data_IF_418179575433
#
_entry.id   IF_418179575433
#
_cell.length_a   1.000
_cell.length_b   1.000
_cell.length_c   1.000
_cell.angle_alpha   90.00
_cell.angle_beta   90.00
_cell.angle_gamma   90.00
#
_symmetry.space_group_name_H-M   'P 1'
#
loop_
_entity.id
_entity.type
_entity.pdbx_description
1 polymer ?
#
# COMPACT_ATOMS: atom_id res chain seq x y z
N UNK A 1 11.74 -8.08 1.94
CA UNK A 1 10.81 -7.21 0.86
C UNK A 1 11.95 -6.92 -0.30
N UNK A 2 12.02 -5.31 -0.99
CA UNK A 2 12.29 -5.06 -1.65
C UNK A 2 13.63 -4.02 -0.88
N UNK A 3 13.52 -3.60 0.18
CA UNK A 3 14.42 -3.06 1.47
C UNK A 3 14.30 -1.48 0.58
N UNK A 4 15.37 -0.59 0.22
CA UNK A 4 15.02 0.46 0.16
C UNK A 4 15.31 0.87 -1.83
N UNK A 5 15.03 -0.15 -2.98
CA UNK A 5 14.90 -0.44 -3.88
C UNK A 5 13.61 0.38 -4.73
N UNK A 6 13.69 1.39 -5.47
CA UNK A 6 12.54 1.72 -6.02
C UNK A 6 11.87 1.42 -7.55
N UNK A 7 12.62 -0.39 -7.46
CA UNK A 7 12.28 -1.36 -8.76
C UNK A 7 12.59 -0.48 -10.06
N UNK A 8 13.24 0.50 -10.29
CA UNK A 8 13.46 1.39 -11.54
C UNK A 8 14.21 0.94 -12.29
N UNK A 9 15.25 -0.71 -12.26
CA UNK A 9 16.28 -1.28 -12.57
C UNK A 9 16.42 -1.18 -14.12
N UNK A 10 15.15 -1.73 -14.73
CA UNK A 10 14.51 -1.67 -16.24
C UNK A 10 14.42 -0.46 -16.36
N UNK A 11 14.14 0.70 -16.04
CA UNK A 11 13.50 1.98 -16.51
C UNK A 11 15.10 2.46 -16.65
N UNK A 12 16.00 2.43 -15.68
CA UNK A 12 17.25 3.08 -15.52
C UNK A 12 18.11 2.45 -16.79
N UNK A 13 18.05 0.99 -17.34
CA UNK A 13 18.48 0.22 -18.36
C UNK A 13 18.30 0.89 -19.44
N UNK A 14 16.39 1.00 -19.83
CA UNK A 14 16.44 1.62 -21.21
C UNK A 14 16.63 3.23 -21.53
N UNK A 15 16.59 3.70 -20.64
CA UNK A 15 17.41 4.86 -20.36
C UNK A 15 18.47 4.75 -21.14
N UNK A 16 19.84 4.33 -20.55
CA UNK A 16 20.84 4.24 -20.78
C UNK A 16 21.08 4.09 -22.04
N UNK A 17 20.13 2.78 -22.71
CA UNK A 17 20.32 2.54 -24.04
C UNK A 17 19.28 3.50 -25.39
N UNK A 18 18.49 4.01 -24.63
CA UNK A 18 17.61 4.92 -25.61
C UNK A 18 18.09 5.69 -26.91
N UNK A 19 19.62 6.32 -26.32
CA UNK A 19 20.34 6.85 -27.75
C UNK A 19 20.47 6.22 -28.60
N UNK A 20 20.58 4.85 -28.33
CA UNK A 20 20.94 3.92 -29.81
C UNK A 20 19.42 3.99 -30.83
N UNK A 21 18.49 4.01 -30.04
CA UNK A 21 17.29 3.90 -30.60
C UNK A 21 17.58 4.91 -32.40
N UNK A 22 17.99 5.86 -31.81
CA UNK A 22 18.06 6.80 -33.51
C UNK A 22 19.03 6.18 -34.44
N UNK A 23 20.34 6.08 -33.87
CA UNK A 23 21.05 5.38 -34.51
C UNK A 23 20.95 4.14 -35.23
N UNK A 24 20.31 3.37 -34.58
CA UNK A 24 19.96 1.96 -34.81
C UNK A 24 18.81 1.83 -35.88
N UNK A 25 17.81 2.67 -36.05
CA UNK A 25 16.76 2.99 -36.82
C UNK A 25 17.30 2.42 -38.03
N UNK A 26 18.34 2.59 -38.73
CA UNK A 26 18.79 2.91 -40.09
C UNK A 26 19.88 2.03 -40.41
N UNK A 27 20.14 1.26 -39.75
CA UNK A 27 21.37 -0.13 -39.63
C UNK A 27 20.38 -1.58 -40.12
N UNK A 28 21.70 -2.37 -40.53
CA UNK A 28 20.65 -3.64 -41.01
C UNK A 28 20.76 -4.38 -39.44
N UNK A 29 19.96 -5.49 -39.85
CA UNK A 29 19.35 -6.39 -38.61
C UNK A 29 20.40 -7.00 -37.87
N UNK A 30 21.62 -7.21 -38.05
CA UNK A 30 22.56 -7.77 -37.69
C UNK A 30 23.97 -6.79 -37.05
N UNK A 31 23.43 -5.94 -37.96
CA UNK A 31 23.90 -4.76 -36.79
C UNK A 31 23.60 -4.23 -35.57
N UNK A 32 22.53 -4.47 -35.41
CA UNK A 32 21.19 -3.83 -34.76
C UNK A 32 21.72 -4.63 -33.84
N UNK A 33 21.93 -5.79 -33.80
CA UNK A 33 21.93 -6.74 -32.81
C UNK A 33 23.18 -6.95 -31.99
N UNK A 34 24.43 -6.79 -32.98
CA UNK A 34 25.92 -6.73 -32.65
C UNK A 34 25.86 -5.31 -31.75
N UNK A 35 25.33 -4.12 -31.84
CA UNK A 35 25.67 -3.11 -31.27
C UNK A 35 25.04 -3.20 -29.62
N UNK A 36 23.55 -3.47 -29.82
CA UNK A 36 23.01 -3.79 -28.36
C UNK A 36 23.83 -4.68 -27.50
N UNK A 37 23.99 -6.02 -28.00
CA UNK A 37 24.70 -7.05 -27.37
C UNK A 37 26.35 -6.23 -26.96
N UNK A 38 27.03 -5.62 -27.39
CA UNK A 38 28.07 -5.14 -27.33
C UNK A 38 27.74 -3.87 -26.07
N UNK A 39 26.32 -3.10 -26.17
CA UNK A 39 26.46 -2.40 -25.33
C UNK A 39 25.80 -2.74 -23.67
N UNK A 40 25.31 -3.51 -24.22
CA UNK A 40 24.60 -4.90 -22.97
C UNK A 40 26.09 -4.97 -22.28
N UNK A 41 26.87 -5.84 -23.06
CA UNK A 41 27.98 -6.20 -22.20
C UNK A 41 29.27 -5.41 -21.92
N UNK A 42 29.12 -4.54 -22.27
CA UNK A 42 29.86 -2.48 -22.12
C UNK A 42 28.96 -2.67 -20.60
N UNK A 43 28.00 -2.32 -20.50
CA UNK A 43 26.88 -1.72 -19.57
C UNK A 43 27.36 -2.89 -18.25
N UNK A 44 27.81 -4.75 -18.33
CA UNK A 44 27.71 -5.72 -17.28
C UNK A 44 29.18 -5.21 -16.62
N UNK A 45 30.04 -5.32 -17.38
CA UNK A 45 31.12 -5.18 -17.07
C UNK A 45 31.65 -3.82 -16.21
N UNK A 46 30.90 -2.84 -16.52
CA UNK A 46 30.95 -1.35 -15.96
C UNK A 46 30.09 -1.79 -14.52
N UNK A 47 28.63 -1.94 -14.63
CA UNK A 47 27.98 -2.72 -13.43
C UNK A 47 28.98 -3.29 -12.30
N UNK A 48 29.35 -4.71 -12.69
CA UNK A 48 30.68 -5.35 -11.94
C UNK A 48 31.95 -4.69 -11.57
N UNK A 49 32.35 -3.67 -12.64
CA UNK A 49 33.54 -3.01 -12.02
C UNK A 49 33.31 -1.73 -10.45
N UNK A 50 31.77 -1.47 -10.51
CA UNK A 50 31.13 -0.27 -9.55
C UNK A 50 30.74 -0.93 -9.02
N UNK A 51 30.08 -2.69 -8.85
CA UNK A 51 29.28 -2.91 -7.72
C UNK A 51 29.51 -2.78 -6.25
N UNK A 52 31.31 -3.15 -5.75
CA UNK A 52 31.53 -2.82 -4.44
C UNK A 52 31.47 -1.43 -4.18
N UNK A 53 31.89 0.06 -5.00
CA UNK A 53 31.39 1.18 -4.33
C UNK A 53 29.58 1.21 -4.14
N UNK A 54 29.17 1.11 -5.22
CA UNK A 54 27.61 0.72 -4.95
C UNK A 54 27.17 -0.20 -4.00
N UNK A 55 27.72 -1.40 -3.47
CA UNK A 55 27.15 -2.16 -1.96
C UNK A 55 27.70 -0.91 -1.15
N UNK A 56 29.21 -0.35 -1.02
CA UNK A 56 28.88 0.80 0.25
C UNK A 56 28.10 1.79 0.23
N UNK A 57 28.21 2.25 -0.96
CA UNK A 57 26.44 3.30 -0.82
C UNK A 57 25.58 3.03 -0.61
N UNK A 58 25.33 2.05 -0.74
CA UNK A 58 24.00 1.43 -0.34
C UNK A 58 23.89 1.37 1.52
N UNK A 59 25.08 0.57 1.60
CA UNK A 59 25.37 0.39 3.17
C UNK A 59 25.14 1.58 4.18
N UNK A 60 25.92 2.97 3.26
CA UNK A 60 25.97 3.97 4.08
C UNK A 60 24.53 4.64 4.23
N UNK A 61 24.03 4.59 2.70
CA UNK A 61 22.34 4.70 3.18
C UNK A 61 21.42 4.05 3.66
N UNK A 62 21.69 3.13 3.92
CA UNK A 62 20.46 2.21 4.70
C UNK A 62 20.97 2.82 6.26
N UNK A 63 22.13 2.83 6.40
CA UNK A 63 22.78 3.26 8.04
C UNK A 63 22.43 4.46 8.50
N UNK A 64 22.57 5.75 7.39
CA UNK A 64 21.79 6.73 7.41
C UNK A 64 20.36 6.81 7.46
N UNK A 65 19.44 6.06 7.02
CA UNK A 65 17.55 6.30 7.26
C UNK A 65 17.22 5.27 8.48
N UNK A 66 18.39 4.40 8.92
CA UNK A 66 18.26 3.59 10.43
C UNK A 66 17.73 4.66 11.41
N UNK A 67 19.16 5.83 11.38
CA UNK A 67 19.87 6.39 12.20
C UNK A 67 18.40 7.37 12.31
N UNK A 68 18.03 7.91 10.95
CA UNK A 68 16.68 8.99 11.05
C UNK A 68 15.87 8.35 11.45
N UNK A 69 15.36 7.21 11.53
CA UNK A 69 13.89 6.38 11.85
C UNK A 69 14.53 6.18 13.24
N UNK A 70 15.67 5.95 13.80
CA UNK A 70 15.45 5.71 15.68
C UNK A 70 15.30 6.89 16.37
N UNK A 71 16.01 7.83 15.83
CA UNK A 71 15.94 9.35 16.35
C UNK A 71 14.52 9.59 16.25
N UNK A 72 13.44 9.70 14.94
CA UNK A 72 12.43 9.76 15.16
C UNK A 72 11.25 9.15 16.11
N UNK A 73 11.50 7.98 16.15
CA UNK A 73 11.03 6.86 17.52
C UNK A 73 11.40 7.51 18.72
N UNK A 74 12.47 7.65 19.17
CA UNK A 74 12.87 8.28 20.12
C UNK A 74 12.07 9.19 20.82
N UNK A 75 12.28 10.59 19.28
CA UNK A 75 11.05 11.59 19.88
C UNK A 75 9.43 11.11 20.02
N UNK A 76 9.06 10.12 19.10
CA UNK A 76 7.34 10.56 19.34
C UNK A 76 6.53 9.84 20.35
N UNK A 77 7.63 9.28 21.26
CA UNK A 77 7.05 8.82 22.84
C UNK A 77 6.02 7.35 22.24
N UNK A 78 6.25 6.94 21.29
CA UNK A 78 5.20 5.75 21.16
C UNK A 78 5.89 4.49 20.96
N UNK A 79 4.82 3.08 21.89
CA UNK A 79 6.13 1.92 21.80
C UNK A 79 5.84 1.58 20.14
N UNK A 80 7.22 0.60 19.59
CA UNK A 80 7.37 0.30 18.56
C UNK A 80 5.74 -0.96 18.12
N UNK A 81 5.66 -1.38 19.25
CA UNK A 81 4.18 -2.21 19.12
C UNK A 81 2.61 -1.54 18.52
N UNK A 82 2.80 -1.11 19.51
CA UNK A 82 1.60 0.15 19.66
C UNK A 82 1.43 1.00 17.89
N UNK A 83 2.55 1.22 17.35
CA UNK A 83 2.67 2.15 16.27
C UNK A 83 2.45 0.81 15.38
N UNK A 84 2.93 -0.56 14.90
CA UNK A 84 2.92 -1.88 14.07
C UNK A 84 1.51 -2.18 14.14
N UNK A 85 0.38 -2.10 15.61
CA UNK A 85 -1.06 -1.89 15.71
C UNK A 85 -1.62 -1.02 14.73
N UNK A 86 -1.43 0.04 15.16
CA UNK A 86 -1.71 1.20 14.36
C UNK A 86 -1.68 1.43 13.14
N UNK A 87 -0.36 1.03 12.32
CA UNK A 87 -0.18 0.51 10.85
C UNK A 87 -1.13 -0.63 10.81
N UNK A 88 -1.08 -1.96 11.46
CA UNK A 88 -2.44 -2.89 11.20
C UNK A 88 -3.75 -2.52 10.21
N UNK A 89 -4.03 -1.68 11.35
CA UNK A 89 -5.24 -1.22 11.47
C UNK A 89 -5.41 -0.07 10.10
N UNK A 90 -4.60 0.78 10.51
CA UNK A 90 -4.37 1.45 8.68
C UNK A 90 -4.85 0.62 7.66
N UNK A 91 -3.61 -0.28 7.48
CA UNK A 91 -3.48 -1.16 6.81
C UNK A 91 -5.33 -1.71 6.06
N UNK A 92 -5.86 -2.16 7.02
CA UNK A 92 -7.14 -3.11 6.51
C UNK A 92 -8.25 -2.10 6.53
N UNK A 93 -8.04 -0.78 7.09
CA UNK A 93 -8.89 0.13 6.32
C UNK A 93 -8.51 0.34 4.93
N UNK A 94 -7.25 1.19 4.65
CA UNK A 94 -7.18 1.42 3.31
C UNK A 94 -7.40 0.26 2.49
N UNK A 95 -7.22 -0.88 2.26
CA UNK A 95 -6.93 -2.21 1.69
C UNK A 95 -8.29 -2.44 2.10
N UNK A 96 -9.43 -2.17 2.23
CA UNK A 96 -11.10 -2.52 1.71
C UNK A 96 -11.47 -1.83 0.57
N UNK A 97 -12.00 -3.03 -0.26
CA UNK A 97 -12.24 -3.25 -1.81
C UNK A 97 -13.32 -2.00 -1.49
N UNK A 98 -12.81 -0.93 -2.83
CA UNK A 98 -13.88 0.00 -2.63
C UNK A 98 -15.11 -0.46 -3.20
N UNK A 99 -16.13 0.29 -2.33
CA UNK A 99 -17.72 -0.46 -2.33
C UNK A 99 -18.12 -0.34 -3.61
N UNK A 100 -18.81 -1.71 -4.41
CA UNK A 100 -19.55 -1.31 -5.86
C UNK A 100 -20.85 -0.90 -5.56
N UNK A 101 -21.41 0.07 -6.86
CA UNK A 101 -23.04 0.27 -6.57
C UNK A 101 -23.85 -1.03 -6.63
N UNK A 102 -24.38 -1.27 -6.37
CA UNK A 102 -25.77 -2.78 -6.74
C UNK A 102 -27.16 -2.22 -6.40
N UNK A 103 -27.74 -2.96 -7.34
CA UNK A 103 -29.13 -2.86 -7.04
C UNK A 103 -29.82 -3.53 -5.82
N UNK A 104 -29.31 -4.23 -5.63
CA UNK A 104 -30.27 -5.38 -4.66
C UNK A 104 -29.24 -4.94 -3.15
N UNK A 105 -28.37 -3.84 -2.87
CA UNK A 105 -27.65 -3.82 -1.45
C UNK A 105 -28.68 -3.01 -0.82
N UNK A 106 -29.57 -2.15 -1.52
CA UNK A 106 -30.59 -1.70 -0.63
C UNK A 106 -31.60 -2.73 0.07
N UNK A 107 -31.96 -3.05 -0.78
CA UNK A 107 -32.92 -4.63 -0.40
C UNK A 107 -31.78 -5.68 1.05
N UNK A 108 -30.68 -6.50 0.95
CA UNK A 108 -29.99 -6.48 1.42
C UNK A 108 -29.79 -6.42 2.91
N UNK A 109 -29.64 -5.23 2.51
CA UNK A 109 -29.25 -4.26 4.32
C UNK A 109 -30.74 -4.42 5.07
N UNK A 110 -32.08 -3.96 4.51
CA UNK A 110 -33.28 -4.28 4.82
C UNK A 110 -33.21 -5.68 5.63
N UNK A 111 -32.82 -6.60 4.57
CA UNK A 111 -33.24 -7.98 4.90
C UNK A 111 -32.19 -8.22 6.47
N UNK A 112 -30.71 -7.95 6.36
CA UNK A 112 -30.07 -7.87 7.31
C UNK A 112 -30.94 -7.28 8.93
N UNK A 113 -31.44 -6.29 8.92
CA UNK A 113 -31.58 -5.81 10.16
C UNK A 113 -33.54 -6.33 10.15
N UNK A 114 -33.86 -6.82 9.55
CA UNK A 114 -35.10 -7.33 9.79
C UNK A 114 -34.53 -8.95 10.46
N UNK A 115 -33.48 -9.48 9.82
CA UNK A 115 -33.27 -11.02 10.34
C UNK A 115 -32.78 -10.75 11.98
N UNK A 116 -31.72 -9.53 11.81
CA UNK A 116 -31.15 -9.00 13.38
C UNK A 116 -32.15 -9.07 13.79
N UNK A 117 -33.47 -8.32 14.14
CA UNK A 117 -34.48 -8.08 14.96
C UNK A 117 -34.95 -9.34 15.39
N UNK A 118 -35.35 -10.11 14.41
CA UNK A 118 -35.69 -11.90 14.82
C UNK A 118 -34.83 -12.43 15.37
N UNK A 119 -33.26 -12.17 15.07
CA UNK A 119 -32.73 -12.82 16.17
C UNK A 119 -32.81 -12.04 17.73
N UNK A 120 -33.22 -10.97 17.89
CA UNK A 120 -33.17 -10.22 19.42
C UNK A 120 -34.10 -10.44 19.66
N UNK A 121 -35.34 -11.22 19.01
CA UNK A 121 -36.56 -11.66 19.73
C UNK A 121 -36.14 -13.17 20.18
N UNK A 122 -35.40 -13.94 19.27
CA UNK A 122 -35.03 -15.03 19.71
C UNK A 122 -34.41 -15.06 21.21
N UNK A 123 -33.11 -14.34 21.41
CA UNK A 123 -32.52 -13.78 22.22
C UNK A 123 -32.94 -13.81 23.94
N UNK A 124 -34.81 -12.37 23.40
CA UNK A 124 -34.98 -12.16 24.32
C UNK A 124 -35.94 -13.55 24.94
N UNK A 125 -36.61 -14.41 24.26
CA UNK A 125 -37.62 -15.30 24.42
C UNK A 125 -36.62 -16.19 25.12
N UNK A 126 -35.18 -16.83 24.85
CA UNK A 126 -34.00 -17.62 25.62
C UNK A 126 -34.05 -16.57 27.19
N UNK A 127 -34.32 -15.81 27.57
CA UNK A 127 -34.15 -14.85 28.10
C UNK A 127 -34.95 -15.09 29.19
N UNK A 128 -36.20 -15.10 29.10
CA UNK A 128 -37.31 -15.37 29.53
C UNK A 128 -37.37 -16.79 29.54
N UNK A 129 -37.29 -17.43 29.00
CA UNK A 129 -37.58 -19.42 29.39
C UNK A 129 -36.33 -19.30 30.59
N UNK A 130 -34.71 -19.12 30.15
CA UNK A 130 -33.90 -19.45 31.07
C UNK A 130 -34.10 -18.35 32.63
N UNK A 131 -35.20 -17.53 32.67
CA UNK A 131 -35.92 -16.69 34.06
C UNK A 131 -36.65 -17.93 34.71
N UNK A 132 -37.41 -18.48 33.77
CA UNK A 132 -38.53 -19.37 34.13
C UNK A 132 -38.07 -20.66 35.14
N UNK A 133 -37.03 -21.44 34.41
CA UNK A 133 -36.35 -22.61 34.71
C UNK A 133 -35.28 -22.26 36.29
N UNK A 134 -34.92 -20.87 36.04
CA UNK A 134 -34.04 -20.49 37.12
C UNK A 134 -35.03 -20.23 38.46
N UNK A 135 -36.47 -19.83 38.52
CA UNK A 135 -37.46 -19.85 39.19
C UNK A 135 -37.50 -21.17 39.99
N UNK A 136 -38.03 -21.84 38.66
CA UNK A 136 -38.53 -22.92 39.51
C UNK A 136 -37.69 -24.02 40.40
N UNK A 137 -36.25 -23.61 39.54
CA UNK A 137 -35.04 -24.47 40.08
C UNK A 137 -35.25 -23.69 41.57
N UNK A 138 -34.90 -22.31 42.04
CA UNK A 138 -35.22 -22.16 43.45
C UNK A 138 -36.03 -22.25 44.65
N UNK A 139 -37.13 -22.56 43.48
CA UNK A 139 -38.97 -23.39 44.40
C UNK A 139 -38.51 -24.65 44.97
N UNK A 140 -37.53 -25.39 43.84
CA UNK A 140 -37.26 -26.50 44.20
C UNK A 140 -35.98 -26.95 45.19
N UNK A 141 -35.66 -25.59 45.67
CA UNK A 141 -34.20 -26.12 46.60
C UNK A 141 -32.83 -26.94 45.68
N UNK A 142 -33.19 -27.18 44.35
CA UNK A 142 -31.90 -27.83 43.90
C UNK A 142 -30.70 -26.96 43.29
N UNK A 143 -29.68 -27.12 44.35
CA UNK A 143 -28.43 -26.63 44.33
C UNK A 143 -27.87 -26.44 42.75
N UNK A 144 -27.68 -27.78 42.38
CA UNK A 144 -26.69 -28.06 40.71
C UNK A 144 -27.85 -27.51 40.07
N UNK A 145 -29.33 -27.51 39.99
CA UNK A 145 -29.90 -26.97 38.91
C UNK A 145 -29.99 -25.57 38.72
N UNK A 146 -29.96 -24.80 40.08
CA UNK A 146 -29.64 -23.39 40.58
C UNK A 146 -28.16 -22.87 40.01
N UNK A 147 -27.43 -23.49 40.12
CA UNK A 147 -25.89 -23.43 39.66
C UNK A 147 -25.66 -23.31 38.03
N UNK A 148 -26.11 -24.29 37.26
CA UNK A 148 -26.57 -24.25 35.75
C UNK A 148 -27.23 -23.35 35.57
N UNK A 149 -28.61 -23.29 36.09
CA UNK A 149 -29.54 -21.94 35.29
C UNK A 149 -29.11 -20.87 35.56
N UNK A 150 -28.51 -20.21 36.44
CA UNK A 150 -27.62 -19.02 36.88
C UNK A 150 -26.51 -18.51 35.62
N UNK A 151 -26.11 -19.96 35.11
CA UNK A 151 -25.04 -19.73 34.10
C UNK A 151 -25.47 -19.47 32.71
N UNK A 152 -26.25 -20.69 32.31
CA UNK A 152 -27.44 -20.19 31.16
C UNK A 152 -27.98 -19.21 30.99
N UNK A 153 -28.25 -18.28 32.44
CA UNK A 153 -29.31 -17.20 31.84
C UNK A 153 -28.25 -15.96 31.97
N UNK A 154 -26.92 -16.08 32.55
CA UNK A 154 -25.68 -15.33 32.24
C UNK A 154 -25.09 -14.99 30.90
N UNK A 155 -25.22 -16.48 30.44
CA UNK A 155 -25.11 -16.65 29.12
C UNK A 155 -26.28 -15.99 27.72
N UNK A 156 -26.85 -16.38 28.23
CA UNK A 156 -28.61 -15.23 27.45
C UNK A 156 -28.62 -14.15 27.31
N UNK A 157 -28.29 -13.40 28.71
CA UNK A 157 -28.20 -12.24 28.98
C UNK A 157 -27.19 -11.61 28.17
N UNK A 158 -25.93 -11.73 28.07
CA UNK A 158 -24.35 -11.61 26.92
C UNK A 158 -25.09 -11.55 25.71
N UNK A 159 -25.54 -12.71 24.79
CA UNK A 159 -26.20 -12.99 23.87
C UNK A 159 -27.22 -11.94 23.58
N UNK A 160 -28.07 -11.68 24.06
CA UNK A 160 -29.07 -10.45 23.86
C UNK A 160 -28.43 -9.62 23.86
N UNK A 161 -27.57 -8.74 24.88
CA UNK A 161 -26.81 -7.74 24.66
C UNK A 161 -26.25 -7.52 23.29
N UNK A 162 -25.61 -8.74 22.96
CA UNK A 162 -24.53 -8.31 21.78
C UNK A 162 -25.49 -8.34 20.52
N UNK A 163 -26.55 -9.08 20.77
CA UNK A 163 -28.21 -8.92 19.60
C UNK A 163 -28.56 -7.46 19.65
N UNK A 164 -28.97 -6.64 20.67
CA UNK A 164 -29.28 -5.82 20.81
C UNK A 164 -28.23 -4.24 20.45
N UNK A 165 -27.24 -4.82 20.27
CA UNK A 165 -25.86 -3.69 19.90
C UNK A 165 -25.64 -4.03 18.61
N UNK A 166 -25.73 -5.46 17.98
CA UNK A 166 -25.65 -5.49 16.34
C UNK A 166 -27.15 -5.09 15.50
N UNK A 167 -28.46 -5.04 16.16
CA UNK A 167 -29.29 -4.32 16.11
C UNK A 167 -29.34 -3.01 16.03
N UNK A 168 -29.15 -2.49 16.86
CA UNK A 168 -28.94 -1.02 16.86
C UNK A 168 -28.09 -0.20 15.41
N UNK A 169 -26.75 -0.70 15.83
CA UNK A 169 -25.81 -0.35 14.58
C UNK A 169 -26.27 -0.62 13.07
N UNK A 170 -27.21 -1.78 13.30
CA UNK A 170 -27.79 -2.18 11.61
C UNK A 170 -29.18 -0.77 11.64
N UNK A 171 -29.48 -0.76 12.71
CA UNK A 171 -31.09 0.49 12.43
C UNK A 171 -30.26 1.71 12.24
N UNK A 172 -29.14 2.17 12.87
CA UNK A 172 -28.54 3.51 12.73
C UNK A 172 -27.73 3.66 11.54
N UNK A 173 -27.06 2.34 10.75
CA UNK A 173 -26.77 2.53 9.39
C UNK A 173 -27.52 2.44 8.55
N UNK A 174 -28.84 2.29 8.88
CA UNK A 174 -30.43 2.16 7.62
C UNK A 174 -31.09 3.69 8.18
N UNK A 175 -30.60 4.29 8.76
CA UNK A 175 -31.62 5.73 9.60
C UNK A 175 -32.99 5.03 9.65
N UNK A 176 -33.45 4.23 10.48
CA UNK A 176 -35.05 3.52 10.30
C UNK A 176 -35.08 2.87 11.81
N UNK A 177 -35.57 3.55 12.80
CA UNK A 177 -35.99 2.67 13.66
C UNK A 177 -37.25 1.96 13.88
N UNK A 178 -38.06 2.32 12.72
CA UNK A 178 -39.70 1.82 12.95
C UNK A 178 -39.75 0.40 11.68
N UNK A 179 -40.40 -0.72 12.50
CA UNK A 179 -40.66 -2.66 12.01
C UNK A 179 -42.01 -2.16 10.66
N UNK A 180 -42.88 -1.06 10.87
CA UNK A 180 -43.97 -1.60 10.07
C UNK A 180 -43.22 -0.64 8.52
N UNK A 181 -42.77 -0.11 8.70
CA UNK A 181 -42.06 0.87 8.08
C UNK A 181 -40.92 0.13 7.02
N UNK A 182 -40.03 -0.61 7.73
CA UNK A 182 -39.18 -1.81 7.06
C UNK A 182 -39.79 -2.62 6.02
N UNK A 183 -40.97 -3.25 6.80
CA UNK A 183 -41.32 -4.10 5.82
C UNK A 183 -41.95 -3.94 4.64
N UNK A 184 -43.04 -2.34 4.93
CA UNK A 184 -43.36 -1.40 3.46
C UNK A 184 -41.85 -1.21 2.20
N UNK A 185 -40.78 -0.84 3.31
CA UNK A 185 -39.55 -0.40 2.36
C UNK A 185 -38.88 -1.67 1.89
N UNK A 186 -39.04 -2.50 2.15
CA UNK A 186 -38.50 -3.52 1.56
C UNK A 186 -38.09 -3.57 -0.03
N UNK A 187 -39.05 -3.14 -0.93
CA UNK A 187 -38.52 -2.76 -2.33
C UNK A 187 -38.65 -1.13 -1.91
N UNK A 188 -38.03 -0.44 -1.38
CA UNK A 188 -38.22 1.11 -2.03
C UNK A 188 -37.34 1.28 -3.07
N UNK A 189 -37.12 1.91 -3.67
CA UNK A 189 -36.19 2.28 -4.43
C UNK A 189 -35.15 3.36 -3.60
N UNK A 190 -35.56 4.33 -2.98
CA UNK A 190 -34.80 5.06 -1.63
C UNK A 190 -33.35 4.52 -1.37
N UNK A 191 -33.58 3.55 -0.39
CA UNK A 191 -32.14 2.88 0.35
C UNK A 191 -31.71 2.22 -0.79
N UNK A 192 -31.78 1.90 -2.03
CA UNK A 192 -30.73 1.69 -3.04
C UNK A 192 -29.86 2.82 -3.85
N UNK A 193 -31.11 3.94 -3.98
CA UNK A 193 -30.52 5.20 -4.09
C UNK A 193 -29.36 5.90 -2.89
N UNK A 194 -29.89 5.66 -2.40
CA UNK A 194 -28.57 6.40 -0.83
C UNK A 194 -27.41 5.84 -0.79
N UNK A 195 -27.43 4.18 -0.66
CA UNK A 195 -26.71 2.70 -0.70
C UNK A 195 -25.46 3.29 -1.88
N UNK A 196 -26.06 3.66 -3.26
CA UNK A 196 -25.82 4.05 -4.52
C UNK A 196 -25.07 5.39 -4.71
N UNK A 197 -25.44 5.79 -3.91
CA UNK A 197 -24.89 7.67 -3.86
C UNK A 197 -23.98 8.30 -2.83
N UNK A 198 -23.92 6.91 -1.41
CA UNK A 198 -22.46 6.67 -0.66
C UNK A 198 -21.53 5.72 -1.11
N UNK A 199 -21.88 5.14 -2.21
CA UNK A 199 -20.67 4.29 -2.76
C UNK A 199 -20.05 5.26 -3.44
N UNK A 200 -20.68 5.93 -4.61
CA UNK A 200 -20.25 7.00 -5.12
C UNK A 200 -19.11 8.26 -4.86
N UNK A 201 -19.73 8.53 -3.88
CA UNK A 201 -19.31 9.54 -2.56
C UNK A 201 -18.01 9.01 -2.28
N UNK A 202 -17.98 7.65 -2.01
CA UNK A 202 -16.86 7.36 -1.61
C UNK A 202 -15.99 7.22 -2.89
N UNK A 203 -15.97 6.94 -3.37
CA UNK A 203 -15.43 6.46 -5.05
C UNK A 203 -14.77 7.62 -5.74
N UNK A 204 -15.85 9.12 -4.94
CA UNK A 204 -15.70 9.96 -6.13
C UNK A 204 -14.15 10.56 -5.03
N UNK A 205 -13.96 10.46 -3.56
CA UNK A 205 -13.26 11.00 -2.83
C UNK A 205 -11.76 10.16 -3.14
N UNK A 206 -12.38 9.01 -3.61
CA UNK A 206 -11.05 8.07 -3.77
C UNK A 206 -10.65 8.65 -5.61
N UNK A 207 -11.02 8.98 -5.97
CA UNK A 207 -10.70 9.37 -7.87
C UNK A 207 -9.69 10.64 -7.18
N UNK A 208 -10.64 11.79 -6.39
CA UNK A 208 -10.03 12.49 -6.22
C UNK A 208 -8.58 12.75 -5.02
N UNK A 209 -8.18 12.24 -3.86
CA UNK A 209 -7.14 11.82 -3.52
C UNK A 209 -6.39 10.88 -4.34
N UNK A 210 -6.41 10.11 -5.26
CA UNK A 210 -5.44 9.70 -6.14
C UNK A 210 -5.00 10.38 -7.29
N UNK A 211 -6.24 11.60 -8.04
CA UNK A 211 -5.69 12.37 -8.60
C UNK A 211 -4.93 13.59 -8.51
N UNK A 212 -5.16 14.00 -6.58
CA UNK A 212 -3.58 14.81 -5.97
C UNK A 212 -2.54 14.05 -5.95
N UNK A 213 -2.26 12.87 -5.79
CA UNK A 213 -1.52 11.91 -5.32
C UNK A 213 -0.37 12.37 -6.35
N UNK A 214 -1.07 12.08 -7.43
CA UNK A 214 -0.68 11.77 -8.81
C UNK A 214 0.23 13.27 -9.58
N UNK A 215 -0.52 14.35 -9.54
CA UNK A 215 -0.21 15.43 -9.37
C UNK A 215 1.06 15.92 -8.58
N UNK A 216 1.24 15.72 -7.36
CA UNK A 216 2.16 16.00 -6.76
C UNK A 216 3.18 14.86 -6.70
N UNK A 217 3.43 13.71 -7.23
CA UNK A 217 4.47 12.72 -7.93
C UNK A 217 5.00 14.04 -9.45
N UNK A 218 4.05 14.33 -10.13
CA UNK A 218 4.71 14.72 -11.24
C UNK A 218 5.43 15.97 -10.94
N UNK A 219 4.35 16.72 -9.78
CA UNK A 219 4.93 17.75 -9.54
C UNK A 219 6.57 17.82 -9.02
N UNK A 220 6.57 16.99 -8.22
CA UNK A 220 8.08 16.26 -7.53
C UNK A 220 9.42 15.90 -8.48
N UNK A 221 8.81 15.14 -9.30
CA UNK A 221 9.77 15.08 -10.90
C UNK A 221 10.10 16.29 -11.59
N UNK A 222 9.20 17.11 -11.66
CA UNK A 222 9.86 18.37 -12.20
C UNK A 222 10.28 19.31 -11.98
N UNK A 223 10.25 19.35 -10.79
CA UNK A 223 11.35 20.42 -9.29
C UNK A 223 12.39 19.68 -9.25
N UNK A 224 12.52 18.53 -9.17
CA UNK A 224 14.14 17.59 -9.27
C UNK A 224 14.64 17.89 -10.65
N UNK A 225 14.01 17.79 -12.02
CA UNK A 225 14.53 18.30 -13.00
C UNK A 225 15.03 19.50 -13.40
N UNK A 226 14.26 20.51 -12.61
CA UNK A 226 14.56 22.03 -12.84
C UNK A 226 15.78 22.11 -11.91
N UNK A 227 15.80 21.34 -11.30
CA UNK A 227 16.96 21.92 -10.06
C UNK A 227 18.31 21.19 -10.50
N UNK A 228 18.05 20.00 -11.17
CA UNK A 228 19.64 19.33 -11.40
C UNK A 228 20.42 19.85 -13.08
N UNK A 229 19.48 20.24 -13.75
CA UNK A 229 19.97 20.59 -15.71
C UNK A 229 19.56 22.01 -15.48
N UNK A 230 20.29 23.24 -17.04
CA UNK A 230 19.70 24.04 -17.27
C UNK A 230 19.10 23.59 -18.28
N UNK A 231 17.61 23.60 -18.46
CA UNK A 231 16.22 23.14 -19.53
C UNK A 231 16.47 21.58 -19.40
N UNK A 232 14.61 21.68 -19.73
CA UNK A 232 13.93 20.37 -20.10
C UNK A 232 14.18 19.62 -21.00
N UNK A 233 14.99 18.50 -21.10
CA UNK A 233 15.30 17.83 -22.43
C UNK A 233 13.72 17.24 -23.08
N UNK A 234 14.02 17.16 -24.60
CA UNK A 234 12.55 17.00 -25.13
C UNK A 234 12.28 15.78 -25.22
N UNK A 235 12.50 15.06 -24.69
CA UNK A 235 11.99 13.35 -24.02
C UNK A 235 11.16 13.67 -22.92
N UNK A 236 11.57 14.56 -22.27
CA UNK A 236 10.88 14.55 -20.30
C UNK A 236 9.51 15.60 -20.83
N UNK A 237 9.77 16.61 -21.51
CA UNK A 237 8.65 17.27 -22.21
C UNK A 237 7.29 16.11 -22.87
N UNK A 238 8.02 14.87 -22.89
CA UNK A 238 6.96 13.63 -23.81
C UNK A 238 6.40 13.58 -22.32
N UNK A 239 7.28 13.27 -21.70
CA UNK A 239 6.96 12.68 -19.97
C UNK A 239 6.12 13.24 -19.21
N UNK A 240 5.80 14.61 -19.56
CA UNK A 240 5.32 15.44 -18.80
C UNK A 240 3.95 15.41 -19.43
N UNK A 241 4.06 15.89 -20.92
CA UNK A 241 2.85 15.75 -22.18
C UNK A 241 2.10 14.54 -21.43
N UNK A 242 2.80 13.53 -21.03
CA UNK A 242 1.84 12.06 -20.90
C UNK A 242 1.23 11.71 -19.80
N UNK A 243 1.70 12.44 -18.48
CA UNK A 243 1.42 12.67 -17.25
C UNK A 243 0.28 13.64 -17.00
N UNK A 244 0.09 14.93 -17.52
CA UNK A 244 -0.71 15.88 -17.53
C UNK A 244 -1.87 15.37 -18.57
N UNK A 245 -1.66 14.49 -19.79
CA UNK A 245 -2.94 13.78 -20.60
C UNK A 245 -3.40 12.56 -19.35
N UNK A 246 -2.47 11.97 -18.48
CA UNK A 246 -3.30 11.10 -17.78
C UNK A 246 -4.36 11.64 -16.85
N UNK A 247 -3.24 12.34 -15.84
CA UNK A 247 -4.50 13.45 -15.17
C UNK A 247 -5.51 14.17 -15.99
N UNK A 248 -5.60 14.23 -16.96
CA UNK A 248 -6.93 14.70 -18.16
C UNK A 248 -7.88 13.63 -18.25
N UNK A 249 -7.16 12.36 -18.50
CA UNK A 249 -8.36 11.89 -18.44
C UNK A 249 -8.83 11.24 -17.20
N UNK A 250 -8.42 11.18 -16.31
CA UNK A 250 -9.08 10.99 -14.70
C UNK A 250 -9.95 11.84 -14.63
N UNK A 251 -9.84 13.07 -14.61
CA UNK A 251 -11.07 14.28 -14.54
C UNK A 251 -11.99 14.19 -15.07
N UNK A 252 -12.19 13.12 -16.37
CA UNK A 252 -13.53 12.30 -17.40
C UNK A 252 -14.42 11.50 -16.20
N UNK A 253 -13.38 10.89 -15.07
CA UNK A 253 -13.92 10.14 -14.66
C UNK A 253 -14.69 10.53 -13.44
N UNK A 254 -14.14 11.37 -12.78
CA UNK A 254 -14.25 12.24 -11.87
C UNK A 254 -15.33 13.16 -11.92
N UNK A 255 -15.70 13.44 -13.16
CA UNK A 255 -16.56 14.47 -13.64
C UNK A 255 -17.99 13.67 -14.08
N UNK A 256 -17.52 12.66 -14.26
CA UNK A 256 -18.59 11.63 -14.91
C UNK A 256 -19.18 10.94 -13.39
N UNK A 257 -18.54 10.58 -12.41
CA UNK A 257 -18.73 10.30 -10.77
C UNK A 257 -19.44 11.58 -10.09
N UNK A 258 -19.03 12.63 -10.41
CA UNK A 258 -20.46 13.39 -9.69
C UNK A 258 -21.57 13.80 -10.19
N UNK A 259 -21.41 13.21 -11.39
CA UNK A 259 -23.08 14.21 -12.33
C UNK A 259 -24.01 12.70 -12.17
N UNK A 260 -23.37 11.54 -11.52
CA UNK A 260 -24.19 10.59 -11.05
C UNK A 260 -24.16 10.67 -9.75
N UNK A 261 -23.49 11.01 -9.45
CA UNK A 261 -23.90 11.72 -7.58
C UNK A 261 -24.90 12.29 -7.70
N UNK A 262 -24.84 13.41 -8.31
CA UNK A 262 -25.60 14.57 -8.67
C UNK A 262 -26.72 14.30 -8.64
N UNK A 263 -27.10 13.13 -9.76
CA UNK A 263 -28.40 12.22 -10.54
C UNK A 263 -29.00 11.69 -9.23
N UNK A 264 -28.07 11.28 -8.30
CA UNK A 264 -28.89 10.20 -7.47
C UNK A 264 -29.62 11.31 -6.42
N UNK A 265 -28.93 12.14 -6.03
CA UNK A 265 -29.14 13.07 -5.41
C UNK A 265 -30.88 13.60 -5.66
N UNK A 266 -30.78 14.29 -6.77
CA UNK A 266 -32.02 14.96 -7.69
C UNK A 266 -33.04 13.42 -7.32
N UNK A 267 -32.90 11.88 -7.71
CA UNK A 267 -33.75 10.90 -7.46
C UNK A 267 -34.62 10.85 -6.43
N UNK A 268 -33.34 10.99 -5.07
CA UNK A 268 -33.80 10.67 -3.72
C UNK A 268 -34.95 12.04 -3.40
N UNK A 269 -34.40 13.09 -3.90
CA UNK A 269 -34.90 14.23 -3.72
C UNK A 269 -36.95 13.79 -4.00
N UNK A 270 -36.87 13.30 -5.31
CA UNK A 270 -38.09 12.76 -5.84
C UNK A 270 -39.02 11.82 -5.39
N UNK A 271 -38.43 10.43 -4.74
CA UNK A 271 -38.87 9.77 -3.98
C UNK A 271 -39.35 10.32 -2.44
N UNK A 272 -38.48 11.61 -2.01
CA UNK A 272 -39.22 12.64 -0.52
C UNK A 272 -40.28 13.22 -0.95
N UNK A 273 -40.24 13.35 -2.14
CA UNK A 273 -41.53 14.97 -2.41
C UNK A 273 -42.65 13.64 -2.90
N UNK A 274 -42.33 12.48 -3.31
CA UNK A 274 -43.02 11.08 -3.61
C UNK A 274 -44.39 11.14 -2.30
N UNK A 275 -43.82 11.20 -0.84
CA UNK A 275 -43.85 10.13 0.09
C UNK A 275 -43.64 8.64 0.16
N UNK A 276 -42.72 8.18 -0.90
CA UNK A 276 -41.61 6.95 -0.56
C UNK A 276 -40.67 7.12 0.39
N UNK A 277 -40.08 7.84 0.36
CA UNK A 277 -38.94 7.83 1.50
C UNK A 277 -39.23 7.68 2.92
N UNK A 278 -38.69 7.05 3.84
CA UNK A 278 -38.85 6.92 5.21
C UNK A 278 -39.23 8.54 5.65
N UNK A 279 -40.13 8.11 7.10
CA UNK A 279 -40.30 9.77 7.74
C UNK A 279 -38.92 10.16 8.24
N UNK A 280 -38.48 11.57 8.05
CA UNK A 280 -37.33 11.72 7.97
C UNK A 280 -36.22 12.17 7.59
N UNK A 281 -36.30 11.23 6.34
CA UNK A 281 -34.74 11.36 4.95
C UNK A 281 -34.82 13.07 4.64
N UNK A 282 -33.53 13.07 4.97
CA UNK A 282 -32.20 14.47 4.34
C UNK A 282 -32.06 13.81 3.05
N UNK A 283 -32.65 15.07 2.12
CA UNK A 283 -31.56 15.04 0.65
C UNK A 283 -30.14 15.44 1.18
N UNK A 284 -29.07 14.57 0.59
CA UNK A 284 -27.71 14.94 0.49
C UNK A 284 -27.40 16.10 -0.38
N UNK A 285 -26.48 16.93 0.52
CA UNK A 285 -25.89 17.96 -0.78
C UNK A 285 -25.54 17.34 -2.09
N UNK A 286 -25.64 18.33 -2.56
CA UNK A 286 -24.30 18.13 -4.39
C UNK A 286 -23.60 18.62 -4.63
N UNK A 287 -22.72 17.72 -5.49
CA UNK A 287 -21.20 18.60 -5.44
C UNK A 287 -21.27 19.60 -6.75
N UNK A 288 -20.78 21.13 -5.71
CA UNK A 288 -20.44 21.84 -6.93
C UNK A 288 -19.42 21.86 -8.08
N UNK A 289 -20.14 22.39 -9.23
CA UNK A 289 -19.10 22.06 -10.73
C UNK A 289 -17.58 22.80 -10.69
N UNK A 290 -17.28 23.71 -10.24
CA UNK A 290 -15.92 24.73 -10.11
C UNK A 290 -15.08 24.00 -8.75
N UNK A 291 -15.11 23.62 -7.88
CA UNK A 291 -14.36 23.63 -6.45
C UNK A 291 -14.49 21.87 -6.26
N UNK A 292 -14.82 21.33 -6.83
CA UNK A 292 -14.61 19.65 -6.38
C UNK A 292 -12.45 19.35 -6.49
N UNK A 293 -12.05 20.36 -6.80
CA UNK A 293 -10.71 19.71 -7.08
C UNK A 293 -9.60 20.69 -5.99
N UNK A 294 -10.42 21.63 -5.39
CA UNK A 294 -9.63 22.55 -4.41
C UNK A 294 -9.36 21.76 -2.95
N UNK A 295 -10.69 20.91 -2.55
CA UNK A 295 -10.99 20.02 -1.58
C UNK A 295 -10.90 21.03 -0.49
N UNK A 296 -11.22 21.83 -0.11
CA UNK A 296 -10.99 22.68 1.00
C UNK A 296 -11.94 21.68 2.37
N UNK A 297 -11.40 22.27 3.04
CA UNK A 297 -12.15 21.54 4.60
C UNK A 297 -13.95 21.50 4.79
N UNK A 298 -14.38 22.66 3.72
CA UNK A 298 -15.88 22.65 4.16
C UNK A 298 -16.63 22.27 2.93
N UNK A 299 -15.95 21.92 1.78
CA UNK A 299 -16.60 20.99 0.73
C UNK A 299 -17.81 19.83 0.73
N UNK A 300 -19.19 20.02 0.77
CA UNK A 300 -19.95 19.45 0.67
C UNK A 300 -19.81 17.93 0.07
N UNK A 301 -17.76 17.51 -0.09
CA UNK A 301 -17.53 16.38 -0.36
C UNK A 301 -17.62 15.55 0.36
N UNK A 302 -17.08 16.27 1.40
CA UNK A 302 -16.98 15.72 3.38
C UNK A 302 -17.89 15.25 3.98
N UNK A 303 -19.41 16.30 3.80
CA UNK A 303 -20.51 15.95 4.54
C UNK A 303 -20.75 14.47 3.90
N UNK A 304 -21.33 13.41 4.93
CA UNK A 304 -22.02 12.67 4.67
C UNK A 304 -23.58 12.37 5.09
N UNK A 305 -24.27 13.37 5.34
CA UNK A 305 -25.42 14.32 5.71
C UNK A 305 -26.39 13.69 5.00
N UNK A 306 -27.62 12.48 4.93
CA UNK A 306 -28.71 11.74 4.21
C UNK A 306 -28.01 10.61 3.43
N UNK A 307 -26.35 10.62 3.48
CA UNK A 307 -26.22 8.99 3.03
C UNK A 307 -25.48 8.04 4.06
N UNK A 308 -25.34 8.67 5.32
CA UNK A 308 -24.76 7.54 6.56
C UNK A 308 -25.08 8.51 7.60
N UNK A 309 -25.81 7.69 8.54
CA UNK A 309 -26.32 8.04 9.61
C UNK A 309 -25.31 7.11 10.93
N UNK A 310 -24.97 6.74 10.22
CA UNK A 310 -23.43 6.43 11.27
C UNK A 310 -22.84 7.04 11.40
N UNK A 311 -23.45 8.35 12.70
CA UNK A 311 -22.46 8.86 13.38
C UNK A 311 -21.79 7.84 13.87
N UNK A 312 -20.67 7.81 13.70
CA UNK A 312 -19.48 7.44 14.53
C UNK A 312 -19.37 7.98 15.61
N UNK A 313 -19.64 7.07 16.43
CA UNK A 313 -20.47 7.45 17.67
C UNK A 313 -20.41 8.57 18.41
N UNK A 314 -20.44 10.02 18.31
CA UNK A 314 -20.25 11.18 18.73
C UNK A 314 -19.24 11.77 19.49
N UNK A 315 -18.48 10.57 20.48
CA UNK A 315 -17.39 10.77 20.98
C UNK A 315 -16.28 9.76 20.52
N UNK A 316 -16.46 8.56 19.53
CA UNK A 316 -14.93 7.90 18.90
C UNK A 316 -13.96 9.15 18.82
N UNK A 317 -13.21 9.35 19.26
CA UNK A 317 -11.97 10.07 18.67
C UNK A 317 -10.95 8.98 17.34
N UNK A 318 -10.95 10.06 16.72
CA UNK A 318 -10.46 9.45 15.32
C UNK A 318 -9.15 9.05 15.35
N UNK A 319 -8.53 7.78 14.63
CA UNK A 319 -7.91 6.67 14.93
C UNK A 319 -6.67 7.65 15.06
N UNK A 320 -5.64 7.08 16.01
CA UNK A 320 -4.08 7.81 16.07
C UNK A 320 -3.21 7.70 14.96
N UNK A 321 -3.53 6.82 13.68
CA UNK A 321 -2.76 6.93 12.61
C UNK A 321 -3.35 7.69 12.37
N UNK A 322 -4.35 8.34 11.94
CA UNK A 322 -5.09 9.46 11.08
C UNK A 322 -5.24 10.28 11.68
N UNK A 323 -5.16 10.77 12.89
CA UNK A 323 -5.09 12.05 13.77
C UNK A 323 -3.87 12.29 14.42
N UNK A 324 -3.34 11.49 14.96
CA UNK A 324 -1.57 12.10 15.86
C UNK A 324 -0.89 12.01 14.99
N UNK A 325 -0.52 13.05 14.85
CA UNK A 325 1.09 13.45 14.60
C UNK A 325 1.87 12.73 14.45
N UNK A 326 2.15 12.05 15.91
CA UNK A 326 3.62 11.59 16.77
C UNK A 326 3.22 10.10 16.55
N UNK A 327 2.25 9.60 15.95
CA UNK A 327 1.72 8.39 16.11
C UNK A 327 2.01 8.00 14.04
N UNK A 328 1.51 9.15 13.54
CA UNK A 328 1.99 9.18 12.00
C UNK A 328 3.29 9.49 11.67
N UNK A 329 4.11 9.67 12.16
CA UNK A 329 6.03 10.01 11.90
C UNK A 329 6.13 8.74 12.64
N UNK A 330 5.71 8.18 14.06
CA UNK A 330 6.02 6.79 14.43
C UNK A 330 5.83 5.99 13.41
N UNK A 331 5.04 5.81 12.96
CA UNK A 331 4.28 4.43 11.72
C UNK A 331 5.85 4.80 10.69
N UNK A 332 6.42 5.61 10.11
CA UNK A 332 6.83 6.24 9.05
C UNK A 332 8.02 5.47 9.41
N UNK A 333 8.84 6.00 10.26
CA UNK A 333 9.76 5.74 11.12
C UNK A 333 9.78 3.72 10.95
N UNK A 334 8.94 3.46 11.88
CA UNK A 334 8.86 1.87 12.15
C UNK A 334 8.88 0.94 10.53
N UNK A 335 8.19 1.94 9.64
CA UNK A 335 8.37 1.33 8.23
C UNK A 335 9.78 1.42 7.58
N UNK A 336 10.64 2.80 7.99
CA UNK A 336 12.10 2.59 7.72
C UNK A 336 12.80 1.92 8.07
N UNK A 337 12.41 1.81 9.54
CA UNK A 337 13.36 0.43 9.98
C UNK A 337 13.48 -1.32 9.60
N UNK A 338 12.34 -1.47 8.96
CA UNK A 338 11.63 -2.59 8.70
C UNK A 338 12.53 -2.53 7.28
N UNK A 339 12.44 -1.62 6.82
CA UNK A 339 13.13 -1.63 5.51
C UNK A 339 15.01 -1.52 5.38
N UNK A 340 15.46 -0.88 6.26
CA UNK A 340 16.52 -0.77 6.72
C UNK A 340 17.39 -2.20 7.02
N UNK A 341 16.56 -3.00 7.86
CA UNK A 341 16.65 -4.18 8.17
C UNK A 341 16.61 -5.17 6.84
N UNK A 342 15.63 -5.19 5.97
CA UNK A 342 15.33 -5.81 4.66
C UNK A 342 16.69 -5.41 3.80
N UNK A 343 16.98 -3.95 3.79
CA UNK A 343 18.08 -3.48 2.80
C UNK A 343 19.32 -4.72 3.12
N UNK A 344 19.45 -3.93 4.56
CA UNK A 344 21.02 -4.85 4.93
C UNK A 344 21.01 -6.49 5.05
N UNK A 345 20.35 -6.71 5.19
CA UNK A 345 19.88 -8.36 5.03
C UNK A 345 20.34 -8.99 3.40
N UNK A 346 19.95 -8.00 2.34
CA UNK A 346 19.91 -8.14 1.23
C UNK A 346 21.69 -7.79 0.37
N UNK A 347 21.84 -6.70 1.16
CA UNK A 347 23.63 -6.23 1.07
C UNK A 347 24.55 -7.22 1.24
N UNK A 348 24.36 -7.73 2.61
CA UNK A 348 25.42 -8.85 3.20
C UNK A 348 25.11 -10.34 2.45
N UNK A 349 24.36 -10.61 1.75
CA UNK A 349 23.76 -11.76 0.79
C UNK A 349 24.93 -11.30 -0.37
N UNK A 350 24.44 -9.69 -0.88
CA UNK A 350 25.27 -9.39 -2.31
C UNK A 350 26.72 -9.80 -2.05
N UNK A 351 27.11 -8.81 -0.73
CA UNK A 351 28.44 -8.76 -0.44
C UNK A 351 29.52 -10.11 -0.34
N UNK A 352 28.53 -11.26 -0.19
CA UNK A 352 28.48 -13.13 0.47
C UNK A 352 28.86 -13.33 -0.89
N UNK A 353 27.75 -13.03 -1.77
CA UNK A 353 27.82 -13.47 -3.39
C UNK A 353 29.24 -13.19 -4.46
N UNK A 354 29.60 -11.43 -4.37
CA UNK A 354 30.97 -11.37 -4.81
C UNK A 354 31.73 -11.80 -4.67
N UNK A 355 32.52 -11.85 -3.03
CA UNK A 355 33.16 -12.94 -2.82
C UNK A 355 33.21 -14.26 -3.27
N UNK A 356 32.34 -14.74 -3.23
CA UNK A 356 32.11 -16.38 -3.49
C UNK A 356 32.59 -16.34 -5.03
N UNK A 357 31.50 -15.77 -5.68
CA UNK A 357 31.33 -15.44 -7.49
C UNK A 357 33.22 -15.45 -7.44
N UNK A 358 33.48 -14.25 -7.01
CA UNK A 358 35.42 -14.03 -7.40
C UNK A 358 35.83 -14.96 -6.70
N UNK A 359 35.57 -15.89 -6.17
CA UNK A 359 36.91 -17.16 -5.61
C UNK A 359 36.59 -18.30 -6.10
N UNK A 360 35.60 -18.23 -7.10
CA UNK A 360 35.14 -19.39 -7.94
C UNK A 360 35.66 -18.99 -9.17
N UNK A 361 35.72 -17.92 -9.97
CA UNK A 361 36.35 -17.48 -10.87
C UNK A 361 37.53 -17.90 -10.80
N UNK A 362 38.24 -17.05 -9.90
CA UNK A 362 39.75 -17.18 -9.68
C UNK A 362 39.99 -18.28 -9.59
N UNK A 363 39.35 -19.47 -8.78
CA UNK A 363 39.97 -20.74 -9.09
C UNK A 363 40.15 -21.60 -10.05
N UNK A 364 38.81 -21.04 -11.00
CA UNK A 364 38.35 -22.01 -12.06
C UNK A 364 39.91 -21.37 -13.49
N UNK A 365 40.24 -19.85 -13.22
CA UNK A 365 40.77 -19.37 -14.48
C UNK A 365 42.13 -19.97 -13.97
N UNK A 366 42.53 -19.97 -13.03
CA UNK A 366 44.16 -20.70 -12.60
C UNK A 366 44.23 -21.93 -12.52
N UNK A 367 43.15 -22.98 -12.66
CA UNK A 367 43.08 -24.27 -12.89
C UNK A 367 43.11 -24.63 -14.91
N UNK A 368 42.21 -23.45 -15.44
CA UNK A 368 42.32 -23.15 -17.06
C UNK A 368 43.43 -23.07 -17.59
N UNK A 369 43.87 -21.91 -17.01
CA UNK A 369 45.67 -21.51 -17.04
C UNK A 369 46.52 -22.63 -17.75
N UNK A 370 46.38 -23.74 -16.22
CA UNK A 370 47.54 -24.61 -15.65
C UNK A 370 47.46 -25.94 -16.66
N UNK A 371 46.03 -25.98 -17.35
CA UNK A 371 45.67 -26.88 -18.02
C UNK A 371 45.92 -26.50 -19.56
N UNK A 372 45.59 -25.16 -20.15
CA UNK A 372 45.54 -24.68 -21.50
C UNK A 372 46.93 -25.33 -22.35
N UNK A 373 46.99 -26.09 -23.21
CA UNK A 373 47.53 -26.15 -24.30
C UNK A 373 48.52 -25.19 -25.01
N UNK A 374 47.47 -24.49 -25.78
CA UNK A 374 47.76 -23.65 -27.19
C UNK A 374 47.98 -21.94 -26.20
N UNK A 375 49.23 -21.78 -26.82
CA UNK A 375 49.32 -20.30 -26.90
C UNK A 375 48.26 -19.20 -26.88
N UNK A 376 47.71 -18.85 -27.91
CA UNK A 376 46.76 -18.19 -27.70
C UNK A 376 45.29 -17.95 -26.76
N UNK A 377 45.08 -19.35 -26.20
CA UNK A 377 44.52 -19.60 -25.10
C UNK A 377 45.15 -18.91 -23.64
N UNK A 378 46.30 -19.51 -23.86
CA UNK A 378 46.98 -18.89 -22.39
C UNK A 378 46.98 -17.61 -22.45
N UNK A 379 47.03 -16.99 -23.54
CA UNK A 379 47.22 -15.63 -23.50
C UNK A 379 45.76 -14.86 -23.32
N UNK A 380 44.69 -15.30 -23.58
CA UNK A 380 43.48 -14.73 -23.67
C UNK A 380 43.42 -14.93 -22.04
N UNK A 381 43.71 -16.04 -21.46
CA UNK A 381 43.70 -16.26 -19.83
C UNK A 381 44.16 -15.50 -18.86
N UNK A 382 45.40 -14.94 -19.62
CA UNK A 382 46.23 -13.97 -19.06
C UNK A 382 45.48 -12.68 -18.88
N UNK A 383 45.15 -12.12 -20.00
CA UNK A 383 43.99 -10.98 -20.05
C UNK A 383 42.96 -10.52 -18.71
N UNK A 384 42.21 -12.15 -19.22
CA UNK A 384 40.80 -12.23 -17.90
C UNK A 384 42.09 -12.57 -16.78
N UNK A 385 43.05 -12.68 -16.12
CA UNK A 385 43.79 -12.64 -14.93
C UNK A 385 44.01 -11.63 -14.54
N UNK A 386 44.41 -10.59 -15.38
CA UNK A 386 44.39 -9.05 -15.34
C UNK A 386 43.47 -8.27 -15.11
N UNK A 387 42.53 -8.88 -15.45
CA UNK A 387 41.40 -8.26 -15.30
C UNK A 387 41.07 -8.68 -14.19
N UNK A 388 40.74 -9.55 -13.24
CA UNK A 388 40.32 -10.17 -12.44
C UNK A 388 41.04 -9.16 -11.18
N UNK A 389 42.57 -9.20 -11.16
CA UNK A 389 43.15 -8.79 -10.28
C UNK A 389 43.04 -6.92 -10.06
N UNK A 390 42.88 -6.68 -10.84
CA UNK A 390 42.44 -5.05 -11.28
C UNK A 390 40.79 -5.02 -11.08
N UNK A 391 39.75 -5.95 -11.01
CA UNK A 391 38.33 -6.34 -10.26
C UNK A 391 38.72 -5.98 -8.79
N UNK A 392 39.30 -7.12 -8.31
CA UNK A 392 39.68 -7.51 -6.79
C UNK A 392 40.51 -6.62 -6.15
N UNK A 393 41.26 -5.52 -6.51
CA UNK A 393 41.86 -4.46 -6.01
C UNK A 393 40.78 -3.59 -5.86
N UNK A 394 39.84 -3.09 -7.22
CA UNK A 394 38.45 -2.15 -7.09
C UNK A 394 37.81 -1.92 -5.69
N UNK A 395 37.09 -3.77 -5.84
CA UNK A 395 36.07 -4.12 -4.82
C UNK A 395 36.84 -4.16 -3.01
N UNK A 396 37.87 -4.50 -2.98
CA UNK A 396 38.75 -4.65 -1.79
C UNK A 396 39.03 -3.33 -1.10
N UNK A 397 38.92 -2.39 -1.92
CA UNK A 397 38.85 -0.73 -1.44
C UNK A 397 37.12 -0.41 -0.55
N UNK A 398 35.90 -1.52 -0.70
CA UNK A 398 34.58 -1.26 -0.53
C UNK A 398 34.26 -2.34 0.27
N UNK A 399 34.49 -3.66 -0.36
CA UNK A 399 34.33 -4.60 0.87
C UNK A 399 35.60 -5.25 1.22
N UNK A 400 35.84 -4.47 2.58
CA UNK A 400 36.99 -5.77 3.51
C UNK A 400 36.80 -6.80 3.66
N UNK A 401 38.05 -7.57 3.94
CA UNK A 401 38.15 -9.32 4.55
C UNK A 401 37.23 -9.02 5.49
N UNK A 402 36.35 -10.14 5.99
CA UNK A 402 35.73 -10.18 7.19
C UNK A 402 36.69 -11.30 8.08
N UNK A 403 36.47 -11.51 9.15
CA UNK A 403 37.48 -12.22 10.17
C UNK A 403 37.09 -13.91 9.80
N UNK A 404 38.56 -14.56 9.37
CA UNK A 404 39.06 -15.67 8.85
C UNK A 404 38.55 -15.85 6.89
N UNK A 405 38.06 -14.81 6.47
CA UNK A 405 37.69 -15.30 5.12
C UNK A 405 38.34 -13.89 4.03
N UNK A 406 39.72 -14.55 4.35
CA UNK A 406 40.44 -13.81 2.95
C UNK A 406 40.35 -14.14 1.68
N UNK A 407 39.79 -13.44 0.87
CA UNK A 407 39.36 -13.94 -0.45
C UNK A 407 39.91 -12.99 -1.87
N UNK A 408 40.17 -13.76 -2.98
CA UNK A 408 41.01 -13.46 -4.02
C UNK A 408 42.38 -13.58 -3.98
N UNK A 409 43.33 -13.17 -4.63
CA UNK A 409 44.85 -12.99 -4.78
C UNK A 409 45.56 -12.18 -3.40
N UNK A 410 46.61 -12.55 -3.02
CA UNK A 410 47.61 -12.54 -1.95
C UNK A 410 47.90 -10.48 -2.41
N UNK A 411 48.15 -9.81 -1.72
CA UNK A 411 48.74 -8.40 -1.23
C UNK A 411 49.84 -8.48 -2.33
N UNK A 412 50.50 -9.26 -2.44
CA UNK A 412 52.13 -9.23 -2.72
C UNK A 412 52.36 -9.84 -4.48
N UNK A 413 50.42 -11.02 -4.96
CA UNK A 413 50.69 -11.21 -6.23
C UNK A 413 50.11 -9.87 -7.20
N UNK A 414 49.41 -8.72 -6.38
CA UNK A 414 47.97 -7.77 -6.95
C UNK A 414 49.69 -6.48 -6.72
N UNK A 415 50.32 -6.40 -5.92
CA UNK A 415 51.88 -5.48 -6.14
C UNK A 415 52.53 -5.45 -7.56
N UNK A 416 53.06 -7.29 -7.46
CA UNK A 416 53.88 -7.36 -8.96
C UNK A 416 53.24 -7.15 -10.29
N UNK A 417 51.90 -7.52 -10.68
CA UNK A 417 51.25 -6.69 -11.69
C UNK A 417 50.90 -5.88 -12.11
N UNK A 418 50.97 -5.08 -11.07
CA UNK A 418 51.04 -3.23 -11.36
C UNK A 418 52.40 -2.41 -12.17
N UNK A 419 53.56 -3.21 -11.44
CA UNK A 419 54.11 -3.03 -11.98
C UNK A 419 54.79 -3.31 -13.43
#
# INVERSE_FOLDING_TARGET
GVGFTDGEGCERFWHSISHLISLLRVTSYHHRLYTLDTQIKHSDEETIFKLGEWNQHRTLHSRQKRREALEVLAECGQSREDLKKQWAEQVQVQTKPVARRSKTRGQKAVAAVLAARTAKGICKTRVDDCTAEALEACGNEDRAAIALTKDALKAARTALEKATSDLKRKEEALGVTDRQELKKQQHTKFFELRMNARAVKVQLRDSLRSRKFELSRAERISRRHLQELQGIPRNEQKLQTHTEAAVKKRQGKINKQKNVYNTLCDLMAKEIQQRRAPSGAIVPDKIKSNDVYNLDVDDAIWQDIGLDDERDGENALPPGWLADTEVRRGIQAVLQLDRADEEDAILLKEQSSMRRWFTEEWEVLEAAMAKAKSAAVRYQFFLRRKRLIHLCARWKKYLPEEDGFVWGPSAGRVGRLHA
#
